data_IF_796568483565
#
_entry.id   IF_796568483565
#
_cell.length_a   1.000
_cell.length_b   1.000
_cell.length_c   1.000
_cell.angle_alpha   90.00
_cell.angle_beta   90.00
_cell.angle_gamma   90.00
#
_symmetry.space_group_name_H-M   'P 1'
#
loop_
_entity.id
_entity.type
_entity.pdbx_description
1 polymer ?
#
# COMPACT_ATOMS: atom_id res chain seq x y z
N UNK A 1 10.90 -9.17 -23.30
CA UNK A 1 9.52 -8.95 -24.28
C UNK A 1 8.40 -9.24 -23.88
N UNK A 2 8.49 -10.51 -24.24
CA UNK A 2 7.47 -11.37 -24.17
C UNK A 2 6.95 -11.70 -22.76
N UNK A 3 7.59 -12.07 -21.80
CA UNK A 3 6.94 -12.02 -20.21
C UNK A 3 6.72 -10.71 -19.82
N UNK A 4 6.74 -9.68 -20.13
CA UNK A 4 6.62 -8.66 -20.12
C UNK A 4 4.50 -8.42 -20.53
N UNK A 5 4.40 -9.00 -21.84
CA UNK A 5 3.29 -8.51 -22.37
C UNK A 5 2.39 -9.75 -21.24
N UNK A 6 3.08 -11.07 -20.67
CA UNK A 6 1.99 -11.64 -20.20
C UNK A 6 1.44 -10.90 -19.09
N UNK A 7 2.68 -10.12 -18.21
CA UNK A 7 2.33 -9.32 -17.14
C UNK A 7 1.20 -8.41 -17.49
N UNK A 8 1.36 -7.90 -18.49
CA UNK A 8 0.65 -7.13 -18.77
C UNK A 8 -1.13 -7.37 -19.34
N UNK A 9 -1.01 -8.79 -19.85
CA UNK A 9 -2.20 -9.13 -19.68
C UNK A 9 -3.08 -9.54 -18.43
N UNK A 10 -1.95 -9.89 -17.20
CA UNK A 10 -2.43 -10.78 -16.29
C UNK A 10 -3.41 -9.58 -15.58
N UNK A 11 -2.85 -7.95 -15.44
CA UNK A 11 -3.54 -6.91 -14.75
C UNK A 11 -4.39 -5.96 -15.80
N UNK A 12 -4.32 -6.28 -17.20
CA UNK A 12 -5.58 -6.37 -17.57
C UNK A 12 -7.05 -6.60 -17.43
N UNK A 13 -6.78 -8.60 -17.36
CA UNK A 13 -8.05 -9.26 -16.62
C UNK A 13 -8.16 -8.65 -14.88
N UNK A 14 -6.72 -8.47 -14.35
CA UNK A 14 -7.32 -8.06 -13.07
C UNK A 14 -8.20 -6.75 -13.04
N UNK A 15 -7.77 -5.78 -13.54
CA UNK A 15 -8.70 -4.82 -14.32
C UNK A 15 -10.07 -5.04 -14.88
N UNK A 16 -10.49 -5.52 -15.64
CA UNK A 16 -11.77 -5.90 -15.94
C UNK A 16 -12.40 -6.35 -15.29
N UNK A 17 -12.03 -8.21 -14.56
CA UNK A 17 -12.67 -8.86 -12.93
C UNK A 17 -12.88 -7.94 -12.09
N UNK A 18 -12.08 -6.80 -11.51
CA UNK A 18 -11.86 -5.62 -10.31
C UNK A 18 -13.64 -5.24 -10.29
N UNK A 19 -14.14 -4.81 -11.68
CA UNK A 19 -15.68 -4.39 -11.58
C UNK A 19 -17.00 -4.77 -11.16
N UNK A 20 -16.35 -6.16 -11.32
CA UNK A 20 -17.51 -7.60 -10.83
C UNK A 20 -17.73 -7.24 -9.40
N UNK A 21 -16.66 -6.68 -8.60
CA UNK A 21 -16.81 -6.62 -6.95
C UNK A 21 -17.96 -5.09 -7.10
N UNK A 22 -18.03 -4.58 -7.60
CA UNK A 22 -18.76 -3.20 -7.76
C UNK A 22 -20.14 -3.55 -6.79
N UNK A 23 -20.46 -2.79 -5.21
CA UNK A 23 -21.78 -2.75 -4.81
C UNK A 23 -23.44 -2.25 -6.03
N UNK A 24 -23.94 -3.11 -6.17
CA UNK A 24 -25.14 -3.10 -7.14
C UNK A 24 -26.03 -1.77 -6.07
N UNK A 25 -25.81 -1.43 -5.23
CA UNK A 25 -26.51 -0.27 -4.30
C UNK A 25 -25.73 1.12 -4.31
N UNK A 26 -24.48 1.03 -4.61
CA UNK A 26 -23.54 1.79 -4.89
C UNK A 26 -23.95 3.17 -5.90
N UNK A 27 -24.83 2.83 -6.97
CA UNK A 27 -25.28 3.50 -8.07
C UNK A 27 -24.14 3.60 -9.13
N UNK A 28 -22.82 2.35 -8.76
CA UNK A 28 -21.70 2.80 -9.53
C UNK A 28 -22.15 2.05 -11.01
N UNK A 29 -21.36 2.16 -12.11
CA UNK A 29 -20.74 1.73 -13.70
C UNK A 29 -20.42 0.03 -12.90
N UNK A 30 -21.20 -1.17 -12.74
CA UNK A 30 -20.52 -2.51 -12.77
C UNK A 30 -20.79 -3.62 -14.05
N UNK A 31 -19.93 -4.57 -13.99
CA UNK A 31 -20.23 -5.17 -15.36
C UNK A 31 -21.06 -6.26 -14.49
N UNK A 32 -22.21 -6.08 -15.23
CA UNK A 32 -23.48 -6.65 -14.37
C UNK A 32 -23.86 -8.58 -14.70
N UNK A 33 -22.65 -8.97 -15.99
CA UNK A 33 -22.68 -10.49 -16.03
C UNK A 33 -21.46 -10.95 -15.05
N UNK A 34 -20.77 -10.44 -14.52
CA UNK A 34 -20.02 -10.50 -13.79
C UNK A 34 -20.25 -10.82 -12.35
N UNK A 35 -21.19 -9.98 -12.10
CA UNK A 35 -21.25 -10.15 -10.25
C UNK A 35 -22.29 -11.12 -9.88
N UNK A 36 -23.07 -11.67 -10.39
CA UNK A 36 -23.75 -12.65 -10.26
C UNK A 36 -22.87 -13.98 -10.18
N UNK A 37 -21.94 -14.18 -10.59
CA UNK A 37 -20.52 -14.81 -10.88
C UNK A 37 -19.34 -14.60 -9.09
N UNK A 38 -18.85 -13.11 -9.39
CA UNK A 38 -18.28 -13.14 -8.15
C UNK A 38 -19.67 -12.30 -6.66
N UNK A 39 -20.54 -12.61 -6.47
CA UNK A 39 -21.21 -12.70 -5.04
C UNK A 39 -22.03 -14.18 -4.88
N UNK A 40 -22.35 -14.88 -6.06
CA UNK A 40 -23.04 -16.07 -6.06
C UNK A 40 -22.40 -17.33 -6.09
N UNK A 41 -21.22 -17.26 -6.52
CA UNK A 41 -20.25 -18.43 -7.56
C UNK A 41 -19.04 -18.42 -6.10
N UNK A 42 -19.05 -18.90 -5.26
CA UNK A 42 -17.62 -18.57 -4.25
C UNK A 42 -16.51 -18.75 -4.90
N UNK A 43 -16.50 -19.49 -5.43
CA UNK A 43 -14.95 -20.81 -6.20
C UNK A 43 -14.38 -20.18 -7.14
N UNK A 44 -14.79 -19.29 -8.11
CA UNK A 44 -14.62 -18.30 -9.16
C UNK A 44 -13.53 -17.45 -8.33
N UNK A 45 -14.09 -16.47 -8.03
CA UNK A 45 -13.40 -14.96 -7.28
C UNK A 45 -12.39 -15.56 -6.31
N UNK A 46 -12.27 -16.82 -5.62
CA UNK A 46 -11.27 -17.46 -5.01
C UNK A 46 -10.21 -18.23 -5.60
N UNK A 47 -10.91 -18.60 -6.73
CA UNK A 47 -9.71 -19.30 -7.90
C UNK A 47 -8.95 -18.17 -8.35
N UNK A 48 -9.79 -17.17 -8.80
CA UNK A 48 -9.08 -16.45 -9.57
C UNK A 48 -8.31 -15.25 -9.12
N UNK A 49 -8.75 -14.62 -7.76
CA UNK A 49 -7.80 -13.81 -7.29
C UNK A 49 -6.43 -14.66 -6.71
N UNK A 50 -6.57 -15.79 -6.08
CA UNK A 50 -5.59 -16.89 -5.65
C UNK A 50 -4.21 -17.20 -6.51
N UNK A 51 -4.97 -16.86 -8.19
CA UNK A 51 -4.04 -17.19 -9.26
C UNK A 51 -3.57 -16.70 -9.80
N UNK A 52 -4.17 -14.90 -9.75
CA UNK A 52 -3.80 -13.68 -9.62
C UNK A 52 -2.14 -13.54 -8.45
N UNK A 53 -2.91 -13.74 -7.89
CA UNK A 53 -1.76 -13.27 -6.64
C UNK A 53 -0.46 -14.38 -6.82
N UNK A 54 -0.41 -15.03 -7.38
CA UNK A 54 0.62 -16.78 -7.11
C UNK A 54 1.16 -16.25 -8.58
N UNK A 55 0.54 -15.80 -9.98
CA UNK A 55 1.06 -15.61 -10.80
C UNK A 55 2.01 -13.99 -10.81
N UNK A 56 1.31 -13.28 -10.36
CA UNK A 56 2.15 -11.98 -10.05
C UNK A 56 3.68 -11.91 -9.32
N UNK A 57 3.34 -12.69 -8.28
CA UNK A 57 4.29 -13.25 -7.17
C UNK A 57 5.49 -13.91 -7.86
N UNK A 58 5.27 -15.04 -8.64
CA UNK A 58 5.82 -15.46 -9.22
C UNK A 58 6.58 -14.79 -10.81
N UNK A 59 5.79 -13.60 -11.31
CA UNK A 59 6.48 -12.76 -12.14
C UNK A 59 7.52 -11.80 -11.33
N UNK A 60 7.44 -11.03 -10.31
CA UNK A 60 7.68 -10.25 -9.81
C UNK A 60 9.16 -10.97 -8.61
N UNK A 61 9.34 -12.47 -8.94
CA UNK A 61 10.50 -12.78 -8.11
C UNK A 61 11.10 -12.94 -9.27
N UNK A 62 10.49 -13.31 -10.86
CA UNK A 62 11.53 -13.35 -11.97
C UNK A 62 12.38 -11.98 -11.96
N UNK A 63 11.55 -11.07 -12.16
CA UNK A 63 11.85 -9.63 -12.66
C UNK A 63 12.91 -9.44 -11.93
N UNK A 64 13.09 -9.72 -9.85
CA UNK A 64 14.01 -9.51 -9.54
C UNK A 64 15.23 -10.23 -9.30
N UNK A 65 15.35 -11.42 -9.84
CA UNK A 65 16.41 -12.17 -10.56
C UNK A 65 17.18 -11.64 -11.69
N UNK A 66 16.39 -11.35 -12.69
CA UNK A 66 16.75 -11.00 -13.94
C UNK A 66 17.61 -9.09 -13.00
N UNK A 67 17.16 -8.21 -12.54
CA UNK A 67 17.68 -6.90 -11.93
C UNK A 67 18.96 -7.42 -11.37
N UNK A 68 18.93 -8.36 -10.44
CA UNK A 68 20.10 -8.75 -9.64
C UNK A 68 21.00 -9.03 -10.80
N UNK A 69 20.97 -9.71 -11.71
CA UNK A 69 21.62 -10.51 -12.43
C UNK A 69 22.50 -8.78 -13.77
N UNK A 70 21.76 -8.06 -13.28
CA UNK A 70 21.99 -7.07 -14.48
C UNK A 70 21.30 -6.81 -15.92
N UNK A 71 20.88 -7.75 -15.98
CA UNK A 71 19.54 -7.89 -17.61
C UNK A 71 18.61 -6.98 -17.47
N UNK A 72 18.44 -5.90 -16.30
CA UNK A 72 17.37 -5.17 -16.87
C UNK A 72 17.77 -3.85 -15.87
N UNK A 73 17.66 -2.87 -16.68
CA UNK A 73 18.00 -1.78 -16.20
C UNK A 73 16.71 -0.74 -15.64
N UNK A 74 17.12 0.56 -15.14
CA UNK A 74 16.19 1.10 -14.53
C UNK A 74 15.32 1.92 -15.06
N UNK A 75 15.90 2.48 -16.42
CA UNK A 75 14.82 2.60 -17.58
C UNK A 75 13.61 1.52 -17.78
N UNK A 76 13.80 0.33 -18.14
CA UNK A 76 12.88 -0.77 -18.45
C UNK A 76 12.14 -1.12 -16.91
N UNK A 77 12.52 -0.51 -15.71
CA UNK A 77 11.61 -0.73 -14.30
C UNK A 77 11.03 0.10 -14.39
N UNK A 78 11.00 1.58 -15.04
CA UNK A 78 10.25 2.51 -14.77
C UNK A 78 9.22 2.45 -16.03
N UNK A 79 9.47 2.17 -17.15
CA UNK A 79 8.37 1.18 -18.09
C UNK A 79 7.39 0.56 -17.77
N UNK A 80 8.05 -0.58 -16.94
CA UNK A 80 6.89 -1.84 -16.48
C UNK A 80 6.03 -0.71 -15.45
N UNK A 81 6.09 -0.04 -14.45
CA UNK A 81 5.53 1.32 -13.67
C UNK A 81 4.90 1.63 -14.11
N UNK A 82 5.10 2.63 -15.35
CA UNK A 82 4.30 3.13 -15.81
C UNK A 82 3.54 2.32 -16.86
N UNK A 83 3.34 1.26 -17.16
CA UNK A 83 2.38 0.75 -17.64
C UNK A 83 1.15 -0.04 -16.41
N UNK A 84 1.78 -0.64 -15.64
CA UNK A 84 1.59 -1.00 -14.74
C UNK A 84 0.25 0.51 -13.56
N UNK A 85 1.06 0.93 -13.81
CA UNK A 85 -0.18 2.28 -13.01
C UNK A 85 -1.09 2.52 -14.09
N UNK A 86 -0.73 2.80 -15.60
CA UNK A 86 -2.00 2.74 -16.57
C UNK A 86 -3.07 1.74 -16.12
N UNK A 87 -2.40 0.90 -16.38
CA UNK A 87 -3.68 -0.55 -17.07
C UNK A 87 -4.50 -0.81 -15.11
N UNK A 88 -3.99 -0.13 -13.93
CA UNK A 88 -4.29 -0.73 -12.67
C UNK A 88 -5.06 0.65 -12.66
N UNK A 89 -4.66 2.05 -12.77
CA UNK A 89 -5.70 3.10 -12.30
C UNK A 89 -6.61 2.60 -12.77
N UNK A 90 -7.33 2.18 -14.10
CA UNK A 90 -9.16 1.96 -14.33
C UNK A 90 -9.65 0.56 -13.49
N UNK A 91 -8.87 0.64 -12.19
CA UNK A 91 -9.37 -0.90 -11.67
C UNK A 91 -10.33 -0.49 -10.07
N UNK A 92 -11.46 -1.21 -10.00
CA UNK A 92 -12.17 -0.82 -9.13
C UNK A 92 -11.42 -1.15 -8.13
N UNK A 93 -11.85 -1.12 -6.52
CA UNK A 93 -11.02 -1.52 -5.40
C UNK A 93 -11.68 -2.90 -4.81
N UNK A 94 -10.98 -3.65 -4.55
CA UNK A 94 -11.44 -5.20 -4.43
C UNK A 94 -10.96 -5.46 -2.83
N UNK A 95 -9.85 -5.20 -2.30
CA UNK A 95 -9.53 -5.70 -1.12
C UNK A 95 -9.86 -4.74 0.08
N UNK A 96 -10.11 -4.09 -0.34
CA UNK A 96 -10.18 -2.88 0.73
C UNK A 96 -11.67 -1.85 0.12
N UNK A 97 -12.10 -1.14 1.00
CA UNK A 97 -13.16 -0.08 0.78
C UNK A 97 -12.67 1.41 1.47
N UNK A 98 -11.64 1.19 1.77
CA UNK A 98 -11.04 2.28 2.38
C UNK A 98 -11.25 4.11 1.93
N UNK A 99 -10.76 3.90 0.43
CA UNK A 99 -11.09 4.88 -0.58
C UNK A 99 -12.58 5.18 -0.49
N UNK A 100 -13.68 4.54 -0.15
CA UNK A 100 -15.25 5.48 -0.14
C UNK A 100 -14.79 5.81 1.54
N UNK A 101 -14.29 5.54 2.38
CA UNK A 101 -14.70 5.71 3.90
C UNK A 101 -13.22 7.24 3.57
N UNK A 102 -12.59 7.09 2.83
CA UNK A 102 -11.78 8.75 2.52
C UNK A 102 -12.31 9.69 1.95
N UNK A 103 -13.17 9.61 0.93
CA UNK A 103 -14.40 10.16 0.14
C UNK A 103 -15.80 10.42 0.84
N UNK A 104 -16.41 9.57 1.74
CA UNK A 104 -17.20 9.82 3.12
C UNK A 104 -16.30 11.19 4.05
N UNK A 105 -15.41 10.82 4.39
CA UNK A 105 -14.84 11.90 5.19
C UNK A 105 -14.63 13.23 4.71
N UNK A 106 -13.82 12.99 3.52
CA UNK A 106 -13.82 14.63 2.91
C UNK A 106 -15.12 15.40 3.04
N UNK A 107 -16.29 14.44 2.10
CA UNK A 107 -17.75 14.65 2.51
C UNK A 107 -18.18 15.67 3.87
N UNK A 108 -17.37 14.64 4.88
CA UNK A 108 -18.18 15.76 6.19
C UNK A 108 -17.64 16.79 6.19
N UNK A 109 -16.03 16.71 5.73
CA UNK A 109 -15.29 17.80 6.13
C UNK A 109 -15.90 19.39 5.46
N UNK A 110 -15.26 18.87 3.76
CA UNK A 110 -15.91 20.03 2.76
C UNK A 110 -16.97 20.37 2.12
N UNK A 111 -17.96 19.44 2.11
CA UNK A 111 -19.21 19.40 1.42
C UNK A 111 -20.22 19.79 2.91
N UNK A 112 -20.52 19.12 3.75
CA UNK A 112 -20.67 19.20 5.26
C UNK A 112 -20.69 20.47 6.24
N UNK A 113 -19.18 21.32 6.02
CA UNK A 113 -18.93 21.61 6.73
C UNK A 113 -18.86 20.84 8.35
N UNK A 114 -18.60 20.00 8.54
CA UNK A 114 -18.75 18.98 9.73
C UNK A 114 -17.40 18.74 10.16
N UNK A 115 -16.85 18.87 11.67
CA UNK A 115 -15.95 18.26 11.74
C UNK A 115 -15.74 16.35 12.08
N UNK A 116 -14.86 16.14 11.14
CA UNK A 116 -15.03 14.32 10.79
C UNK A 116 -13.87 14.27 12.03
N UNK A 117 -13.57 14.59 13.00
CA UNK A 117 -13.29 14.25 14.67
C UNK A 117 -14.61 14.29 15.72
N UNK A 118 -15.47 14.51 15.34
CA UNK A 118 -16.50 14.36 15.97
C UNK A 118 -17.73 13.86 15.33
N UNK A 119 -18.54 14.32 13.91
CA UNK A 119 -19.31 13.80 13.11
C UNK A 119 -19.33 12.44 12.31
N UNK A 120 -19.80 11.51 12.53
CA UNK A 120 -19.59 10.10 11.75
C UNK A 120 -20.33 10.15 10.51
N UNK A 121 -20.01 9.91 9.42
CA UNK A 121 -20.86 9.67 7.96
C UNK A 121 -22.32 9.25 8.19
N UNK A 122 -22.57 8.40 9.34
CA UNK A 122 -23.98 8.04 9.29
C UNK A 122 -24.80 8.95 10.00
N UNK A 123 -24.24 10.55 10.21
CA UNK A 123 -25.28 10.97 11.31
C UNK A 123 -25.46 12.11 10.31
N UNK A 124 -25.14 11.87 8.76
CA UNK A 124 -25.67 13.24 7.86
C UNK A 124 -26.59 12.46 7.63
N UNK A 125 -27.96 13.46 7.28
CA UNK A 125 -29.08 12.69 6.83
C UNK A 125 -29.35 12.46 5.13
N UNK A 126 -29.70 11.77 4.94
CA UNK A 126 -29.74 11.28 2.98
C UNK A 126 -28.39 11.50 2.52
N UNK A 127 -27.21 10.70 3.20
CA UNK A 127 -26.30 10.67 2.62
C UNK A 127 -26.27 9.41 1.58
N UNK A 128 -25.89 9.39 0.40
CA UNK A 128 -26.12 8.50 -0.38
C UNK A 128 -25.32 7.11 -0.47
N UNK A 129 -24.15 7.38 0.10
CA UNK A 129 -22.98 6.34 0.66
C UNK A 129 -23.43 5.36 1.19
N UNK A 130 -24.14 6.06 2.46
CA UNK A 130 -24.32 4.84 3.18
C UNK A 130 -25.54 3.76 3.04
N UNK A 131 -25.47 3.50 1.66
CA UNK A 131 -26.25 2.45 0.86
C UNK A 131 -25.01 1.19 1.25
N UNK A 132 -23.85 1.54 0.70
CA UNK A 132 -22.47 0.43 0.68
C UNK A 132 -21.59 0.95 1.38
N UNK A 133 -21.71 2.04 2.54
CA UNK A 133 -20.25 2.47 3.13
C UNK A 133 -20.13 1.31 3.91
N UNK A 134 -18.86 0.51 4.30
CA UNK A 134 -18.44 -0.24 5.31
C UNK A 134 -18.05 0.07 6.18
N UNK A 135 -17.79 1.52 6.90
CA UNK A 135 -17.42 2.25 8.38
C UNK A 135 -17.71 3.53 8.36
N UNK A 136 -19.27 3.56 8.16
CA UNK A 136 -20.58 5.02 8.58
C UNK A 136 -20.14 5.41 9.67
N UNK A 137 -19.98 4.41 10.64
CA UNK A 137 -20.42 4.24 11.97
C UNK A 137 -19.34 4.54 12.66
N UNK A 138 -18.23 5.47 12.25
CA UNK A 138 -16.87 5.54 12.51
C UNK A 138 -16.15 6.88 12.44
N UNK A 139 -16.17 7.86 13.53
CA UNK A 139 -15.19 9.13 13.27
C UNK A 139 -13.98 8.91 12.12
N UNK A 140 -13.49 9.90 12.06
CA UNK A 140 -11.76 9.81 11.13
C UNK A 140 -11.01 9.47 11.91
N UNK A 141 -10.51 8.69 11.61
CA UNK A 141 -9.22 7.41 11.92
C UNK A 141 -8.01 8.03 11.31
N UNK A 142 -7.92 9.37 10.74
CA UNK A 142 -6.80 9.62 10.01
C UNK A 142 -6.29 10.93 10.70
N UNK A 143 -4.90 11.29 10.52
CA UNK A 143 -4.56 12.67 11.07
C UNK A 143 -4.90 13.80 10.06
N UNK A 144 -5.05 14.89 10.57
CA UNK A 144 -5.38 16.11 9.65
C UNK A 144 -4.60 16.45 8.61
N UNK A 145 -3.47 16.85 8.47
CA UNK A 145 -2.78 16.35 7.20
C UNK A 145 -3.45 15.64 6.15
N UNK A 146 -3.73 14.34 6.89
CA UNK A 146 -4.62 13.76 5.29
C UNK A 146 -5.94 14.50 5.18
N UNK A 147 -6.30 14.64 5.93
CA UNK A 147 -8.07 15.44 5.62
C UNK A 147 -7.92 16.37 5.10
N UNK A 148 -6.72 17.30 5.29
CA UNK A 148 -6.80 18.66 4.51
C UNK A 148 -6.12 18.04 2.85
N UNK A 149 -5.18 16.84 2.80
CA UNK A 149 -5.02 16.88 1.62
C UNK A 149 -6.24 16.09 0.93
N UNK A 150 -7.11 15.67 1.30
CA UNK A 150 -8.22 14.81 0.79
C UNK A 150 -9.13 16.20 -0.17
N UNK A 151 -9.22 17.35 0.23
CA UNK A 151 -9.80 18.56 -0.13
C UNK A 151 -9.18 18.78 -2.06
N UNK A 152 -8.20 18.32 -2.33
CA UNK A 152 -7.56 18.45 -3.07
C UNK A 152 -8.59 16.84 -4.08
N UNK A 153 -8.33 15.76 -4.14
CA UNK A 153 -9.86 14.96 -4.88
C UNK A 153 -10.73 14.95 -4.82
N UNK A 154 -11.18 15.65 -3.69
CA UNK A 154 -12.64 15.50 -3.40
C UNK A 154 -13.04 16.77 -4.32
N UNK A 155 -12.87 18.22 -4.33
CA UNK A 155 -13.27 19.08 -5.04
C UNK A 155 -12.78 18.84 -6.71
N UNK A 156 -11.93 18.26 -7.44
CA UNK A 156 -12.07 17.48 -8.27
C UNK A 156 -12.95 16.63 -8.69
N UNK A 157 -13.68 15.85 -7.91
CA UNK A 157 -14.51 15.13 -8.41
C UNK A 157 -15.64 15.80 -8.01
N UNK A 158 -15.81 16.98 -8.15
CA UNK A 158 -17.33 17.72 -8.52
C UNK A 158 -18.36 17.12 -7.79
N UNK A 159 -18.67 16.58 -6.93
CA UNK A 159 -19.65 15.88 -6.56
C UNK A 159 -20.07 14.60 -7.34
N UNK A 160 -19.48 14.19 -8.27
CA UNK A 160 -19.74 12.64 -8.73
C UNK A 160 -19.23 11.82 -8.50
N UNK A 161 -19.75 11.02 -7.83
CA UNK A 161 -18.97 9.81 -6.95
C UNK A 161 -17.99 8.94 -8.07
N UNK A 162 -18.28 8.41 -9.15
CA UNK A 162 -17.21 7.36 -10.06
C UNK A 162 -16.20 8.51 -10.05
N UNK A 163 -16.41 10.17 -10.53
CA UNK A 163 -15.57 10.91 -10.93
C UNK A 163 -14.42 11.21 -9.60
N UNK A 164 -15.01 11.28 -8.52
CA UNK A 164 -14.40 11.26 -6.93
C UNK A 164 -13.39 10.08 -6.86
N UNK A 165 -13.89 9.25 -6.97
CA UNK A 165 -13.35 7.95 -6.87
C UNK A 165 -12.23 7.41 -7.76
N UNK A 166 -11.76 7.89 -9.02
CA UNK A 166 -10.49 8.35 -9.99
C UNK A 166 -10.21 9.51 -9.50
N UNK A 167 -10.30 10.56 -9.15
CA UNK A 167 -9.29 12.01 -8.47
C UNK A 167 -8.95 11.09 -7.51
N UNK A 168 -9.56 10.94 -6.31
CA UNK A 168 -8.54 9.55 -5.21
C UNK A 168 -7.50 8.97 -5.93
N UNK A 169 -7.64 7.83 -6.12
CA UNK A 169 -7.14 7.30 -7.33
C UNK A 169 -5.53 8.02 -8.02
N UNK A 170 -5.69 9.00 -8.87
CA UNK A 170 -4.93 9.76 -8.87
C UNK A 170 -3.87 10.11 -8.17
N UNK A 171 -4.65 10.90 -6.86
CA UNK A 171 -3.88 11.61 -6.20
C UNK A 171 -2.98 10.77 -5.49
N UNK A 172 -3.57 9.33 -5.13
CA UNK A 172 -2.55 8.31 -4.80
C UNK A 172 -1.87 7.74 -5.72
N UNK A 173 -2.07 7.96 -6.84
CA UNK A 173 -0.90 7.40 -7.73
C UNK A 173 0.25 8.12 -8.00
N UNK A 174 0.07 9.84 -7.69
CA UNK A 174 0.86 10.75 -7.87
C UNK A 174 1.70 10.33 -6.29
N UNK A 175 1.42 10.39 -5.58
CA UNK A 175 2.23 9.98 -4.40
C UNK A 175 3.00 9.19 -4.01
N UNK A 176 2.16 7.73 -5.09
CA UNK A 176 3.17 6.18 -5.19
C UNK A 176 4.12 6.51 -6.01
N UNK A 177 4.17 7.17 -6.88
CA UNK A 177 5.26 7.23 -8.32
C UNK A 177 6.22 8.52 -7.63
N UNK A 178 5.78 9.33 -6.56
CA UNK A 178 6.81 9.93 -6.28
C UNK A 178 7.44 9.45 -5.09
N UNK A 179 6.92 8.34 -4.34
CA UNK A 179 7.92 7.68 -3.26
C UNK A 179 8.51 6.64 -4.03
N UNK A 180 8.17 6.36 -5.31
CA UNK A 180 8.84 5.58 -6.28
C UNK A 180 10.23 6.19 -6.36
N UNK A 181 9.97 7.36 -6.93
CA UNK A 181 11.38 8.46 -7.55
C UNK A 181 12.18 8.67 -6.16
N UNK A 182 11.49 8.78 -4.75
CA UNK A 182 12.90 9.20 -3.70
C UNK A 182 13.31 8.02 -3.70
N UNK A 183 13.13 6.47 -3.62
CA UNK A 183 13.52 5.17 -3.52
C UNK A 183 14.56 5.19 -4.47
N UNK A 184 14.36 5.38 -5.27
CA UNK A 184 15.59 5.26 -6.74
C UNK A 184 16.50 6.47 -6.83
N UNK A 185 16.15 7.52 -6.35
CA UNK A 185 16.84 8.84 -6.29
C UNK A 185 17.90 8.30 -5.14
N UNK A 186 17.63 7.66 -3.81
CA UNK A 186 17.91 7.37 -2.71
C UNK A 186 18.82 6.46 -2.62
N UNK A 187 18.68 5.29 -3.30
CA UNK A 187 19.01 4.24 -3.63
C UNK A 187 20.52 4.15 -4.59
N UNK A 188 20.66 5.75 -4.91
CA UNK A 188 21.79 5.88 -5.85
C UNK A 188 21.38 5.12 -7.55
N UNK A 189 19.75 5.46 -7.91
CA UNK A 189 19.59 5.09 -8.93
C UNK A 189 19.33 3.57 -9.03
N UNK A 190 19.85 2.52 -8.04
CA UNK A 190 19.72 1.05 -8.72
C UNK A 190 18.09 0.99 -8.81
N UNK A 191 18.35 0.10 -9.81
CA UNK A 191 16.95 -0.98 -10.53
C UNK A 191 16.63 -1.87 -9.65
N UNK A 192 17.18 -2.45 -9.20
CA UNK A 192 16.81 -3.49 -7.62
C UNK A 192 15.80 -2.60 -6.65
N UNK A 193 16.32 -1.72 -6.03
CA UNK A 193 15.81 -0.98 -5.41
C UNK A 193 14.21 -0.50 -5.06
N UNK A 194 14.17 -0.15 -6.63
CA UNK A 194 13.33 0.46 -7.28
C UNK A 194 12.20 -1.09 -7.93
N UNK A 195 12.53 -1.61 -8.58
CA UNK A 195 11.90 -2.70 -8.45
C UNK A 195 11.21 -3.87 -7.41
N UNK A 196 12.07 -4.05 -5.88
CA UNK A 196 11.91 -4.26 -4.96
C UNK A 196 10.51 -3.46 -4.78
N UNK A 197 10.57 -2.43 -4.07
CA UNK A 197 9.34 -1.58 -3.88
C UNK A 197 8.39 -1.77 -4.90
N UNK A 198 8.49 -0.98 -5.90
CA UNK A 198 7.38 -0.47 -6.96
C UNK A 198 6.66 -1.42 -7.83
N UNK A 199 7.56 -2.81 -7.68
CA UNK A 199 6.73 -4.34 -8.52
C UNK A 199 6.76 -5.13 -7.46
N UNK A 200 6.21 -5.06 -6.05
CA UNK A 200 5.75 -5.81 -5.61
C UNK A 200 3.98 -6.00 -5.42
N UNK A 201 3.77 -7.19 -5.39
CA UNK A 201 2.30 -6.92 -5.49
C UNK A 201 1.49 -6.61 -4.60
N UNK A 202 1.91 -6.71 -3.63
CA UNK A 202 1.60 -6.10 -2.01
C UNK A 202 1.21 -4.77 -2.39
N UNK A 203 2.12 -3.69 -2.90
CA UNK A 203 2.20 -2.65 -2.79
C UNK A 203 1.68 -1.94 -4.16
N UNK A 204 1.73 -2.58 -5.24
CA UNK A 204 1.12 -1.89 -6.43
C UNK A 204 -0.53 -1.92 -6.07
N UNK A 205 -0.97 -3.78 -5.80
CA UNK A 205 -2.72 -3.95 -5.66
C UNK A 205 -3.06 -2.78 -4.22
N UNK A 206 -2.38 -2.69 -3.13
CA UNK A 206 -2.84 -2.36 -2.15
C UNK A 206 -2.68 -0.68 -2.76
N UNK A 207 -1.99 -0.08 -2.99
CA UNK A 207 -1.85 0.93 -3.98
C UNK A 207 -2.70 1.83 -4.62
N UNK A 208 -2.20 1.24 -5.68
CA UNK A 208 -3.09 1.51 -7.27
C UNK A 208 -4.36 0.87 -7.37
N UNK A 209 -4.98 -0.57 -6.58
CA UNK A 209 -6.51 -1.20 -6.76
C UNK A 209 -7.19 -0.59 -5.71
N UNK A 210 -6.82 -0.21 -4.21
CA UNK A 210 -7.13 -0.48 -3.52
C UNK A 210 -7.46 1.48 -2.84
N UNK A 211 -5.98 2.19 -3.24
CA UNK A 211 -5.94 3.70 -3.48
C UNK A 211 -5.67 3.55 -1.47
N UNK A 212 -4.88 2.76 -1.25
CA UNK A 212 -4.51 3.31 0.38
C UNK A 212 -3.47 4.20 0.02
N UNK A 213 -3.48 5.49 1.48
CA UNK A 213 -3.01 6.79 1.43
C UNK A 213 -1.40 6.39 2.11
N UNK A 214 -1.02 5.21 2.65
CA UNK A 214 -0.20 4.55 3.19
C UNK A 214 1.23 5.12 2.48
N UNK A 215 1.39 5.63 0.94
CA UNK A 215 2.41 5.85 -0.02
C UNK A 215 2.85 7.30 0.23
N UNK A 216 1.33 8.07 0.48
CA UNK A 216 1.41 9.81 1.05
C UNK A 216 2.40 9.77 2.44
N UNK A 217 2.07 9.11 3.41
CA UNK A 217 2.80 9.06 4.54
C UNK A 217 4.16 8.65 4.51
N UNK A 218 4.39 7.56 3.62
CA UNK A 218 5.38 6.98 3.27
C UNK A 218 6.58 8.41 2.68
N UNK A 219 5.80 8.84 1.70
CA UNK A 219 6.63 9.84 0.87
C UNK A 219 7.19 11.22 1.58
N UNK A 220 6.56 11.46 2.62
CA UNK A 220 6.94 12.45 3.34
C UNK A 220 8.00 12.05 4.53
N UNK A 221 7.71 10.86 4.88
CA UNK A 221 8.69 10.18 5.85
C UNK A 221 9.88 10.40 4.94
N UNK A 222 10.48 9.23 3.84
CA UNK A 222 11.75 9.41 3.05
C UNK A 222 11.47 10.33 3.10
N UNK A 223 11.66 11.79 2.51
CA UNK A 223 11.17 12.86 1.88
C UNK A 223 12.27 13.64 3.31
N UNK A 224 11.67 13.55 4.59
CA UNK A 224 11.93 14.29 5.57
C UNK A 224 13.55 13.40 6.17
N UNK A 225 13.76 12.32 5.87
CA UNK A 225 15.12 11.69 5.74
C UNK A 225 16.00 12.16 5.23
N UNK A 226 15.21 11.88 3.70
CA UNK A 226 16.16 12.62 2.47
C UNK A 226 17.04 14.30 2.71
N UNK A 227 15.58 15.10 3.20
CA UNK A 227 16.22 16.55 3.68
C UNK A 227 17.30 16.98 4.41
N UNK A 228 17.03 15.70 5.97
CA UNK A 228 17.75 15.40 7.08
C UNK A 228 19.43 15.18 6.60
N UNK A 229 19.27 14.30 5.30
CA UNK A 229 20.74 14.06 4.79
C UNK A 229 21.56 14.75 4.39
N UNK A 230 20.31 15.65 3.42
CA UNK A 230 21.04 17.18 3.07
C UNK A 230 21.04 18.58 3.88
N UNK A 231 21.17 18.21 5.03
CA UNK A 231 21.26 18.95 6.04
C UNK A 231 20.09 20.43 5.82
N UNK A 232 19.26 20.00 5.28
CA UNK A 232 17.28 20.90 5.16
C UNK A 232 16.99 20.84 5.91
N UNK A 233 17.39 20.96 7.88
CA UNK A 233 16.72 21.21 8.88
C UNK A 233 14.99 21.24 8.76
N UNK A 234 14.76 21.90 8.54
CA UNK A 234 13.47 22.97 8.66
C UNK A 234 12.13 21.83 7.65
N UNK A 235 12.77 21.89 6.27
CA UNK A 235 12.46 20.97 5.35
C UNK A 235 11.96 19.88 5.86
N UNK A 236 13.07 18.88 6.54
CA UNK A 236 12.85 17.63 7.33
C UNK A 236 12.15 17.46 8.00
N UNK A 237 11.85 18.72 9.24
CA UNK A 237 11.28 18.36 10.47
C UNK A 237 9.64 18.59 9.92
N UNK A 238 9.46 19.64 8.92
CA UNK A 238 8.50 20.11 8.37
C UNK A 238 7.51 18.50 7.71
N UNK A 239 8.74 17.66 6.85
CA UNK A 239 7.73 16.20 6.36
C UNK A 239 7.94 15.58 6.93
N UNK A 240 8.92 15.17 8.47
CA UNK A 240 7.98 14.07 9.16
C UNK A 240 7.02 14.45 9.97
N UNK A 241 6.97 15.53 10.50
CA UNK A 241 5.58 16.27 11.25
C UNK A 241 4.20 15.97 10.07
N UNK A 242 4.83 16.06 9.24
CA UNK A 242 3.50 16.14 7.85
C UNK A 242 2.64 14.39 8.29
N UNK A 243 4.03 13.68 8.11
CA UNK A 243 4.39 12.18 8.04
C UNK A 243 3.17 11.95 9.32
N UNK A 244 3.67 12.00 10.23
CA UNK A 244 2.89 11.43 11.67
C UNK A 244 1.57 12.20 11.78
N UNK A 245 1.13 13.27 10.93
CA UNK A 245 -0.22 14.08 10.90
C UNK A 245 -1.35 13.38 9.71
N UNK A 246 -0.54 12.52 8.71
CA UNK A 246 -1.20 11.45 8.28
C UNK A 246 -1.98 10.64 8.87
N UNK A 247 -0.89 9.69 9.21
CA UNK A 247 -1.06 8.60 10.12
C UNK A 247 0.03 8.23 11.59
N UNK A 248 -0.19 8.17 12.58
CA UNK A 248 0.45 8.22 13.67
C UNK A 248 1.32 7.06 13.86
N UNK A 249 1.60 6.08 12.65
CA UNK A 249 2.21 5.36 12.81
C UNK A 249 3.94 5.85 12.68
N UNK A 250 4.21 6.66 12.07
CA UNK A 250 4.99 7.14 11.48
C UNK A 250 6.35 7.61 12.99
N UNK A 251 5.55 8.51 14.08
CA UNK A 251 5.72 8.65 15.59
C UNK A 251 6.88 7.66 15.51
N UNK A 252 6.90 6.29 15.42
CA UNK A 252 7.73 5.29 15.52
C UNK A 252 9.17 5.21 14.88
N UNK A 253 9.43 6.24 13.91
CA UNK A 253 10.51 6.64 13.63
C UNK A 253 11.49 7.75 14.39
N UNK A 254 10.72 8.50 15.22
CA UNK A 254 11.46 9.54 16.19
C UNK A 254 12.77 9.09 16.51
N UNK A 255 12.81 8.04 17.26
CA UNK A 255 14.29 7.23 18.03
C UNK A 255 15.69 7.58 17.26
N UNK A 256 15.19 7.28 15.71
CA UNK A 256 15.89 6.84 14.71
C UNK A 256 16.32 8.28 13.85
N UNK A 257 15.27 8.93 13.49
CA UNK A 257 15.27 10.51 13.43
C UNK A 257 16.12 11.87 14.24
N UNK A 258 15.89 11.77 15.26
CA UNK A 258 16.62 12.23 16.76
C UNK A 258 17.91 12.23 17.35
N UNK A 259 18.34 10.66 16.75
CA UNK A 259 19.57 9.99 16.51
C UNK A 259 20.21 10.28 15.27
N UNK A 260 20.04 10.96 13.92
CA UNK A 260 20.40 11.21 12.96
C UNK A 260 20.94 12.28 13.38
N UNK A 261 19.41 13.02 13.63
CA UNK A 261 19.73 14.75 14.23
C UNK A 261 21.21 15.10 14.81
N UNK A 262 21.47 13.98 16.05
CA UNK A 262 21.88 14.34 17.32
C UNK A 262 23.90 14.04 16.64
N UNK A 263 23.62 12.70 15.69
CA UNK A 263 24.91 12.47 14.65
C UNK A 263 25.58 13.36 14.17
N UNK A 264 24.97 14.11 13.02
CA UNK A 264 24.68 15.18 12.07
C UNK A 264 25.84 16.23 13.26
N UNK A 265 25.04 16.80 13.93
CA UNK A 265 25.64 17.59 15.20
C UNK A 265 26.73 17.25 15.70
N UNK A 266 26.77 16.49 16.76
CA UNK A 266 28.00 16.17 17.17
C UNK A 266 29.18 15.47 16.52
N UNK A 267 29.10 14.35 15.47
CA UNK A 267 30.35 13.73 14.75
C UNK A 267 30.49 14.09 13.53
N UNK A 268 29.46 14.74 12.92
CA UNK A 268 29.39 15.28 11.11
C UNK A 268 29.30 13.93 10.30
N UNK A 269 29.21 12.78 11.05
CA UNK A 269 28.86 11.26 10.74
C UNK A 269 27.92 10.37 10.45
N UNK A 270 27.45 10.16 9.41
CA UNK A 270 26.08 9.46 9.60
C UNK A 270 26.10 8.46 8.55
N UNK A 271 26.23 6.75 9.06
CA UNK A 271 26.37 5.43 8.47
C UNK A 271 24.44 5.81 7.72
N UNK A 272 24.16 6.35 6.09
CA UNK A 272 22.78 5.98 6.26
C UNK A 272 22.57 4.26 5.91
N UNK A 273 23.49 3.53 5.82
CA UNK A 273 22.32 1.83 5.63
C UNK A 273 22.73 1.82 6.56
N UNK A 274 22.98 2.05 8.47
CA UNK A 274 22.59 1.59 9.47
C UNK A 274 20.97 2.72 10.11
N UNK A 275 20.94 3.70 9.21
CA UNK A 275 19.50 4.87 9.37
C UNK A 275 18.34 4.35 8.52
N UNK A 276 18.68 3.20 7.18
CA UNK A 276 17.41 2.55 6.56
C UNK A 276 17.16 1.30 7.50
N UNK A 277 18.14 0.63 7.81
CA UNK A 277 17.79 -0.49 8.75
C UNK A 277 17.58 -0.45 10.08
N UNK A 278 17.49 0.86 10.37
CA UNK A 278 16.93 1.18 11.89
C UNK A 278 15.69 1.79 11.84
N UNK A 279 15.19 2.51 10.69
CA UNK A 279 14.27 2.77 9.93
C UNK A 279 12.90 2.00 9.87
N UNK A 280 13.36 0.71 8.75
CA UNK A 280 12.73 -0.46 8.42
C UNK A 280 12.72 -1.14 9.77
N UNK A 281 13.38 -1.42 10.53
CA UNK A 281 12.90 -2.06 12.04
C UNK A 281 12.03 -1.32 12.69
N UNK A 282 11.75 -0.26 12.65
CA UNK A 282 10.83 0.50 13.57
C UNK A 282 10.02 0.47 13.14
N UNK A 283 10.00 0.59 11.78
CA UNK A 283 8.58 0.28 10.81
C UNK A 283 7.85 -0.65 10.66
N UNK A 284 8.78 -2.21 10.54
CA UNK A 284 8.26 -3.32 11.81
C UNK A 284 7.68 -3.49 12.87
N UNK A 285 8.37 -2.65 14.02
CA UNK A 285 7.81 -2.83 15.19
C UNK A 285 6.57 -2.96 15.38
N UNK A 286 6.10 -0.98 14.69
CA UNK A 286 4.73 -0.54 14.51
C UNK A 286 3.50 -1.75 13.70
N UNK A 287 4.41 -1.86 12.98
CA UNK A 287 3.58 -3.19 11.85
C UNK A 287 3.01 -4.19 12.60
N UNK A 288 3.95 -4.94 13.44
CA UNK A 288 3.88 -6.30 14.91
C UNK A 288 2.75 -5.98 15.71
N UNK A 289 3.15 -4.22 16.65
CA UNK A 289 2.31 -4.23 17.10
C UNK A 289 0.20 -3.49 16.83
N UNK A 290 0.37 -3.36 15.40
CA UNK A 290 -0.87 -3.08 14.88
C UNK A 290 -2.25 -3.78 14.81
N UNK A 291 -2.10 -5.11 15.56
CA UNK A 291 -2.92 -6.09 16.07
C UNK A 291 -3.59 -5.56 17.29
N UNK A 292 -2.89 -4.95 18.15
CA UNK A 292 -3.23 -4.31 19.69
C UNK A 292 -4.38 -2.91 19.03
N UNK A 293 -4.78 -2.70 18.05
CA UNK A 293 -5.92 -1.73 17.49
C UNK A 293 -6.75 -2.03 16.54
N UNK A 294 -6.56 -3.58 16.27
CA UNK A 294 -7.50 -3.84 15.05
C UNK A 294 -6.97 -5.46 14.75
N UNK A 295 -6.00 -5.25 13.24
CA UNK A 295 -5.26 -6.42 12.93
C UNK A 295 -4.06 -6.34 12.29
N UNK A 296 -3.39 -6.84 11.68
CA UNK A 296 -2.44 -6.97 10.88
C UNK A 296 -3.35 -7.07 9.59
N UNK A 297 -2.52 -5.24 8.72
CA UNK A 297 -3.29 -5.13 7.96
C UNK A 297 -2.06 -5.44 6.27
N UNK A 298 -2.66 -5.49 5.46
CA UNK A 298 -1.77 -5.88 3.96
C UNK A 298 -0.96 -4.54 3.74
N UNK A 299 -1.81 -3.11 3.44
CA UNK A 299 -0.99 -2.31 3.40
C UNK A 299 -0.03 -1.54 4.51
N UNK A 300 -0.14 -1.87 5.42
CA UNK A 300 0.91 -1.41 6.74
C UNK A 300 2.50 -1.83 5.97
N UNK A 301 2.46 -3.27 5.58
CA UNK A 301 3.98 -3.46 4.99
C UNK A 301 4.76 -2.58 4.29
N UNK A 302 3.97 -2.01 3.62
CA UNK A 302 4.78 -0.52 2.60
C UNK A 302 5.84 0.21 3.92
N UNK A 303 5.04 0.48 4.74
CA UNK A 303 5.90 1.01 5.99
C UNK A 303 7.71 0.72 6.08
N UNK A 304 7.26 -0.45 6.50
CA UNK A 304 8.96 -1.19 6.28
C UNK A 304 9.57 -1.30 4.97
N UNK A 305 8.90 -1.51 4.03
CA UNK A 305 9.50 -1.84 2.67
C UNK A 305 10.09 -0.71 2.10
N UNK A 306 9.65 0.38 2.76
CA UNK A 306 10.15 1.81 2.12
C UNK A 306 11.18 2.20 2.20
N UNK A 307 12.00 1.78 3.47
CA UNK A 307 13.37 2.05 3.96
C UNK A 307 14.16 0.61 3.90
N UNK A 308 13.61 -0.51 3.78
CA UNK A 308 14.05 -1.89 3.65
C UNK A 308 14.55 -1.75 1.90
N UNK A 309 13.89 -1.58 1.31
CA UNK A 309 14.47 -0.91 -0.21
C UNK A 309 15.45 -0.33 -0.73
N UNK A 310 16.54 0.92 0.22
CA UNK A 310 17.34 1.13 0.16
C UNK A 310 18.48 0.38 0.94
N UNK A 311 18.40 -0.69 1.19
CA UNK A 311 19.34 -1.67 1.99
C UNK A 311 20.45 -2.20 1.07
N UNK A 312 21.61 -2.19 0.84
CA UNK A 312 22.28 -2.15 -0.14
C UNK A 312 22.66 -3.73 -0.42
N UNK A 313 21.98 -4.38 0.55
CA UNK A 313 22.62 -6.03 0.42
C UNK A 313 20.80 -6.43 0.80
N UNK A 314 21.29 -7.95 0.22
CA UNK A 314 19.86 -8.85 0.34
C UNK A 314 20.08 -9.68 2.58
N UNK A 315 19.00 -9.66 3.02
CA UNK A 315 19.23 -9.60 4.46
C UNK A 315 17.96 -10.45 4.59
N UNK A 316 17.79 -11.39 5.78
CA UNK A 316 16.69 -11.80 6.59
C UNK A 316 15.34 -11.50 6.59
N UNK A 317 15.34 -9.80 6.73
CA UNK A 317 14.24 -8.72 6.29
C UNK A 317 14.08 -8.67 5.10
N UNK A 318 14.25 -9.04 3.97
CA UNK A 318 14.03 -9.25 2.83
C UNK A 318 13.20 -10.43 2.38
N UNK A 319 13.63 -11.47 3.00
CA UNK A 319 12.92 -13.13 3.11
C UNK A 319 12.24 -12.77 3.79
N UNK A 320 11.74 -12.24 5.25
CA UNK A 320 10.56 -12.17 5.82
C UNK A 320 9.49 -10.91 5.05
N UNK A 321 9.84 -10.31 4.25
CA UNK A 321 9.15 -9.40 3.67
C UNK A 321 8.47 -9.76 2.38
N UNK A 322 9.14 -10.60 1.83
CA UNK A 322 8.29 -11.52 0.89
C UNK A 322 7.72 -12.43 1.15
N UNK A 323 7.71 -13.30 2.48
CA UNK A 323 6.61 -13.83 3.23
C UNK A 323 5.32 -13.18 3.31
N UNK A 324 5.64 -11.75 3.85
CA UNK A 324 4.53 -11.03 4.43
C UNK A 324 3.58 -10.62 3.38
N UNK A 325 4.45 -10.47 2.09
CA UNK A 325 4.13 -9.62 1.34
C UNK A 325 2.78 -10.61 0.41
N UNK A 326 3.38 -11.66 0.06
CA UNK A 326 2.75 -13.08 -0.31
C UNK A 326 1.60 -13.04 1.03
N UNK A 327 1.56 -13.86 1.98
CA UNK A 327 0.58 -14.27 2.45
C UNK A 327 0.11 -13.46 3.11
N UNK A 328 -0.08 -11.70 3.39
CA UNK A 328 -0.97 -10.77 3.54
C UNK A 328 -1.87 -10.61 2.62
N UNK A 329 -1.83 -10.65 0.99
CA UNK A 329 -2.51 -10.92 0.06
C UNK A 329 -3.60 -11.69 -0.08
N UNK A 330 -2.88 -13.33 0.44
CA UNK A 330 -3.92 -14.62 0.83
C UNK A 330 -4.86 -13.99 1.75
N UNK A 331 -4.45 -13.13 2.51
CA UNK A 331 -5.58 -13.43 3.98
C UNK A 331 -7.46 -13.21 3.56
N UNK A 332 -7.72 -12.60 2.27
CA UNK A 332 -8.62 -12.19 1.86
C UNK A 332 -9.64 -13.37 1.57
N UNK A 333 -8.62 -14.37 0.90
CA UNK A 333 -9.03 -15.88 0.15
C UNK A 333 -9.93 -16.50 1.08
N UNK A 334 -9.63 -16.77 2.01
CA UNK A 334 -10.82 -17.59 2.71
C UNK A 334 -12.08 -16.71 2.98
N UNK A 335 -12.45 -15.27 3.22
CA UNK A 335 -13.78 -14.85 2.77
C UNK A 335 -14.10 -14.76 1.58
N UNK A 336 -13.19 -14.90 1.04
CA UNK A 336 -13.89 -15.30 -0.11
C UNK A 336 -14.30 -16.57 -0.93
N UNK A 337 -14.05 -17.12 -0.25
CA UNK A 337 -14.58 -19.24 -0.04
C UNK A 337 -15.64 -19.00 0.55
N UNK A 338 -15.50 -18.44 2.11
CA UNK A 338 -16.85 -18.96 2.89
C UNK A 338 -17.75 -17.56 2.75
N UNK A 339 -17.65 -16.61 2.72
CA UNK A 339 -18.71 -15.21 2.74
C UNK A 339 -18.83 -14.75 4.15
N UNK A 340 -17.92 -15.27 5.19
CA UNK A 340 -18.24 -15.10 6.23
C UNK A 340 -16.61 -15.01 7.38
N UNK A 341 -16.46 -14.00 8.09
CA UNK A 341 -15.49 -13.48 8.82
C UNK A 341 -15.26 -13.79 10.16
N UNK A 342 -16.57 -15.26 10.31
CA UNK A 342 -16.84 -16.25 11.54
C UNK A 342 -16.21 -17.60 10.81
N UNK A 343 -16.09 -18.27 11.87
CA UNK A 343 -15.73 -19.80 11.84
C UNK A 343 -14.45 -20.07 11.73
N UNK A 344 -14.35 -20.50 10.57
CA UNK A 344 -12.73 -21.19 9.95
C UNK A 344 -12.47 -20.46 9.78
N UNK A 345 -12.44 -19.20 9.38
CA UNK A 345 -12.16 -18.25 8.27
C UNK A 345 -10.90 -17.05 9.01
N UNK A 346 -10.98 -17.22 10.36
CA UNK A 346 -10.51 -16.37 11.03
C UNK A 346 -9.02 -17.34 11.28
N UNK A 347 -8.79 -18.38 11.42
CA UNK A 347 -8.23 -19.38 11.41
C UNK A 347 -7.06 -19.56 10.15
N UNK A 348 -8.17 -19.69 9.24
CA UNK A 348 -6.74 -19.83 8.04
C UNK A 348 -6.55 -18.41 7.48
N UNK A 349 -7.04 -17.43 7.59
CA UNK A 349 -6.56 -15.84 7.48
C UNK A 349 -5.10 -16.00 8.38
N UNK A 350 -5.00 -16.37 9.70
CA UNK A 350 -3.85 -16.19 10.43
C UNK A 350 -2.96 -17.35 9.98
N UNK A 351 -3.48 -18.34 9.46
CA UNK A 351 -2.13 -19.17 8.52
C UNK A 351 -1.68 -19.22 7.18
N UNK A 352 -2.54 -18.26 6.62
CA UNK A 352 -2.16 -17.62 5.18
C UNK A 352 -1.42 -16.46 5.54
N UNK A 353 -1.32 -15.83 6.75
CA UNK A 353 -0.54 -14.62 7.13
C UNK A 353 0.98 -14.60 7.55
N UNK A 354 1.16 -15.92 8.24
CA UNK A 354 2.24 -16.11 9.61
C UNK A 354 2.99 -17.62 8.46
N UNK A 355 2.37 -18.70 7.85
CA UNK A 355 2.95 -19.90 7.41
C UNK A 355 3.95 -19.07 6.24
N UNK A 356 3.96 -18.44 5.36
CA UNK A 356 4.46 -17.99 3.79
C UNK A 356 6.13 -17.16 4.31
N UNK A 357 5.99 -16.44 5.36
CA UNK A 357 6.98 -15.70 6.27
C UNK A 357 7.85 -16.67 7.06
N UNK A 358 7.32 -17.87 7.69
CA UNK A 358 8.09 -18.95 8.24
C UNK A 358 8.99 -19.56 7.41
N UNK A 359 8.19 -20.27 6.06
CA UNK A 359 8.56 -20.87 5.14
C UNK A 359 9.70 -19.80 4.63
N UNK A 360 9.69 -18.92 4.24
CA UNK A 360 10.74 -17.57 4.10
C UNK A 360 11.80 -17.95 5.04
N UNK A 361 11.43 -17.69 5.49
CA UNK A 361 12.66 -17.45 6.84
C UNK A 361 13.79 -19.51 6.81
N UNK A 362 13.22 -20.02 6.69
CA UNK A 362 13.60 -21.57 7.14
C UNK A 362 14.44 -21.53 5.60
N UNK A 363 13.83 -21.18 3.97
CA UNK A 363 14.90 -21.05 2.90
C UNK A 363 15.63 -20.02 3.07
N UNK A 364 15.82 -19.16 3.77
CA UNK A 364 17.18 -18.05 4.31
C UNK A 364 18.08 -18.83 4.39
N UNK A 365 17.72 -19.34 6.19
CA UNK A 365 18.78 -20.15 6.74
C UNK A 365 19.16 -20.60 5.87
N UNK A 366 18.99 -21.93 5.18
CA UNK A 366 19.50 -23.28 5.01
C UNK A 366 20.34 -22.72 3.57
N UNK A 367 20.02 -21.66 2.73
CA UNK A 367 20.92 -20.76 1.71
C UNK A 367 22.21 -20.53 2.09
N UNK A 368 22.03 -19.55 3.24
CA UNK A 368 23.05 -18.74 4.30
C UNK A 368 23.80 -19.15 5.34
N UNK A 369 23.71 -20.41 5.85
CA UNK A 369 24.01 -21.56 6.78
C UNK A 369 25.63 -22.36 5.94
N UNK A 370 25.63 -22.00 4.99
CA UNK A 370 26.40 -22.46 4.03
C UNK A 370 27.30 -21.68 3.18
#
# INVERSE_FOLDING_TARGET
MTVNIFYSIVLVLLTILSWGFVDPHSGLPGILWLQPVIYFQRIYPTIWYTGTIVILFGWYFWILARVKKGFISSKTIWAIVLATVIILFWSFPVTSNDVFNYIATAKVTFLYKENPYVVMPIEIPNESMLTFLNAANKTALYGPAWIALTSLPHYAGGGNLLLTLFTFKLFIVGWYVLLCYLIWRASGKKAWSLAFFALNPLVTLSTLVDAHNDVVMMAFALGGFLALKNKRYIVSITLIVLSVLIKGATLFLMPVFLWCLYQQWKTKNVTWQRVWYLASAAMYFIFFLSPLREEIYAWYLIWPLTFLSLLGKQTILHAVSYGFSFGLMLRIVPFFYTRSWSGITPMVKKIATLLPPAVSMLIYEKTHSR
#
